data_IF_538094276457
#
_entry.id   IF_538094276457
#
_cell.length_a   1.000
_cell.length_b   1.000
_cell.length_c   1.000
_cell.angle_alpha   90.00
_cell.angle_beta   90.00
_cell.angle_gamma   90.00
#
_symmetry.space_group_name_H-M   'P 1'
#
loop_
_entity.id
_entity.type
_entity.pdbx_description
1 polymer ?
#
# COMPACT_ATOMS: atom_id res chain seq x y z
N UNK A 1 7.20 -11.03 8.72
CA UNK A 1 6.99 -9.70 9.34
C UNK A 1 7.45 -8.62 8.18
N UNK A 2 6.18 -7.64 7.76
CA UNK A 2 6.84 -6.58 7.23
C UNK A 2 6.86 -4.95 7.17
N UNK A 3 6.29 -4.86 8.45
CA UNK A 3 6.77 -3.71 9.84
C UNK A 3 7.37 -4.29 10.91
N UNK A 4 8.18 -3.81 11.37
CA UNK A 4 8.50 -3.84 12.98
C UNK A 4 7.13 -3.86 13.95
N UNK A 5 6.41 -4.10 14.04
CA UNK A 5 4.71 -3.75 14.61
C UNK A 5 4.27 -5.25 14.60
N UNK A 6 4.07 -5.76 15.13
CA UNK A 6 3.41 -7.25 16.23
C UNK A 6 1.77 -6.49 16.15
N UNK A 7 1.19 -7.21 15.11
CA UNK A 7 -0.51 -6.99 15.32
C UNK A 7 -1.17 -7.92 16.13
N UNK A 8 -0.90 -8.35 17.57
CA UNK A 8 -0.83 -9.27 17.98
C UNK A 8 -0.98 -8.67 19.25
N UNK A 9 -0.02 -7.61 19.30
CA UNK A 9 0.26 -7.64 21.00
C UNK A 9 -0.03 -5.84 20.63
N UNK A 10 0.66 -4.96 19.33
CA UNK A 10 0.34 -3.39 19.04
C UNK A 10 -0.59 -2.91 19.15
N UNK A 11 -1.39 -1.79 19.35
CA UNK A 11 -2.41 -1.73 19.10
C UNK A 11 -2.40 -0.68 18.02
N UNK A 12 -3.57 -0.97 17.09
CA UNK A 12 -3.71 -0.55 15.62
C UNK A 12 -5.19 -0.43 15.52
N UNK A 13 -5.27 0.46 14.18
CA UNK A 13 -6.70 1.27 14.13
C UNK A 13 -7.40 0.87 13.17
N UNK A 14 -7.80 0.17 12.53
CA UNK A 14 -8.87 0.24 10.85
C UNK A 14 -9.48 1.40 10.83
N UNK A 15 -8.68 1.74 9.29
CA UNK A 15 -9.19 3.46 9.51
C UNK A 15 -10.60 2.93 7.99
N UNK A 16 -11.70 3.65 8.50
CA UNK A 16 -12.65 3.63 7.59
C UNK A 16 -12.42 4.95 6.34
N UNK A 17 -12.00 4.67 4.92
CA UNK A 17 -12.20 5.35 3.71
C UNK A 17 -12.80 5.27 2.92
N UNK A 18 -14.09 5.17 3.03
CA UNK A 18 -15.05 4.55 2.50
C UNK A 18 -16.41 5.56 2.49
N UNK A 19 -17.13 6.14 1.44
CA UNK A 19 -18.46 7.20 1.90
C UNK A 19 -18.98 6.27 2.94
N UNK A 20 -18.91 5.96 3.89
CA UNK A 20 -20.26 5.57 5.38
C UNK A 20 -19.41 6.36 6.34
N UNK A 21 -17.88 6.90 6.20
CA UNK A 21 -17.10 7.91 7.01
C UNK A 21 -17.62 9.10 6.62
N UNK A 22 -18.77 9.96 7.52
CA UNK A 22 -19.05 10.97 7.10
C UNK A 22 -17.85 12.09 7.86
N UNK A 23 -17.03 11.68 8.85
CA UNK A 23 -15.87 12.63 9.05
C UNK A 23 -15.21 12.76 7.87
N UNK A 24 -15.22 11.93 6.76
CA UNK A 24 -13.92 12.50 5.36
C UNK A 24 -14.48 13.71 4.64
N UNK A 25 -16.20 14.17 4.65
CA UNK A 25 -16.91 14.98 4.52
C UNK A 25 -16.27 16.66 4.38
N UNK A 26 -15.80 16.45 5.45
CA UNK A 26 -15.23 17.93 6.13
C UNK A 26 -13.81 17.81 6.10
N UNK A 27 -13.14 17.15 5.44
CA UNK A 27 -11.41 16.78 5.44
C UNK A 27 -11.02 17.53 3.64
N UNK A 28 -10.28 18.53 3.88
CA UNK A 28 -9.62 18.71 2.58
C UNK A 28 -8.59 17.82 2.31
N UNK A 29 -8.75 16.45 1.77
CA UNK A 29 -7.82 15.44 1.57
C UNK A 29 -7.25 15.74 0.26
N UNK A 30 -7.46 16.91 -0.66
CA UNK A 30 -6.10 17.04 -1.50
C UNK A 30 -5.18 18.03 -1.08
N UNK A 31 -5.47 18.34 0.06
CA UNK A 31 -3.91 19.04 1.08
C UNK A 31 -3.43 17.67 1.76
N UNK A 32 -2.10 17.30 1.43
CA UNK A 32 -1.48 16.07 2.42
C UNK A 32 -1.34 16.21 3.54
N UNK A 33 -1.42 17.82 3.88
CA UNK A 33 -0.63 17.79 5.45
C UNK A 33 -2.09 17.95 6.51
N UNK A 34 -3.10 18.68 5.69
CA UNK A 34 -4.59 18.01 6.11
C UNK A 34 -4.70 16.89 6.62
N UNK A 35 -4.83 16.08 5.49
CA UNK A 35 -4.92 14.23 5.14
C UNK A 35 -3.88 13.70 5.87
N UNK A 36 -2.91 13.92 6.17
CA UNK A 36 -1.26 13.85 7.19
C UNK A 36 -2.41 13.88 8.73
N UNK A 37 -2.90 15.25 9.15
CA UNK A 37 -2.98 15.60 10.61
C UNK A 37 -4.30 14.62 11.13
N UNK A 38 -5.34 14.39 10.01
CA UNK A 38 -6.60 13.37 10.29
C UNK A 38 -5.82 11.98 10.82
N UNK A 39 -5.30 11.39 9.46
CA UNK A 39 -5.00 9.97 10.17
C UNK A 39 -4.19 9.74 10.90
N UNK A 40 -2.77 10.40 11.15
CA UNK A 40 -2.05 10.51 12.65
C UNK A 40 -2.96 10.89 13.77
N UNK A 41 -3.58 11.92 13.57
CA UNK A 41 -4.59 12.60 14.44
C UNK A 41 -5.73 11.21 15.26
N UNK A 42 -6.27 10.05 14.19
CA UNK A 42 -7.24 9.47 14.43
C UNK A 42 -6.25 8.39 15.31
N UNK A 43 -5.24 7.70 14.96
CA UNK A 43 -4.00 6.98 15.21
C UNK A 43 -3.90 7.35 16.50
N UNK A 44 -3.42 8.39 16.82
CA UNK A 44 -3.01 8.97 18.13
C UNK A 44 -4.52 9.25 18.97
N UNK A 45 -5.43 9.56 18.91
CA UNK A 45 -6.52 9.55 19.54
C UNK A 45 -6.98 8.20 20.49
N UNK A 46 -6.76 6.91 19.74
CA UNK A 46 -6.99 5.64 19.74
C UNK A 46 -6.14 4.92 20.54
N UNK A 47 -4.66 5.85 20.60
CA UNK A 47 -3.89 5.30 21.45
C UNK A 47 -3.19 3.96 20.57
N UNK A 48 -3.00 3.82 19.17
CA UNK A 48 -2.43 3.00 18.23
C UNK A 48 -1.37 3.49 18.11
N UNK A 49 -0.10 2.38 17.35
CA UNK A 49 1.00 2.68 16.31
C UNK A 49 0.80 2.85 15.28
N UNK A 50 -0.18 2.06 14.60
CA UNK A 50 -0.42 2.45 12.98
C UNK A 50 -1.86 2.00 12.80
N UNK A 51 -2.11 2.49 11.85
CA UNK A 51 -3.39 2.60 11.21
C UNK A 51 -3.44 1.28 9.77
N UNK A 52 -4.88 0.70 9.88
CA UNK A 52 -4.65 -0.14 8.58
C UNK A 52 -6.13 0.30 7.77
N UNK A 53 -5.71 0.37 6.77
CA UNK A 53 -6.79 0.51 5.64
C UNK A 53 -6.55 -0.95 4.40
N UNK A 54 -8.01 -0.74 4.51
CA UNK A 54 -8.75 -2.09 4.10
C UNK A 54 -8.10 -2.91 2.38
N UNK A 55 -8.15 -3.89 2.02
CA UNK A 55 -8.37 -4.72 1.14
C UNK A 55 -9.65 -4.73 0.22
N UNK A 56 -10.00 -4.58 -1.07
CA UNK A 56 -11.26 -4.38 -1.71
C UNK A 56 -11.85 -3.52 -0.73
N UNK A 57 -11.95 -2.04 -0.81
CA UNK A 57 -12.42 -1.57 -0.08
C UNK A 57 -12.61 -0.32 -1.24
N UNK A 58 -14.19 0.43 -1.07
CA UNK A 58 -14.60 1.00 -2.07
C UNK A 58 -13.65 2.88 -1.49
N UNK A 59 -12.89 3.38 -2.03
CA UNK A 59 -12.74 4.51 -0.94
C UNK A 59 -12.68 5.66 -1.72
N UNK A 60 -12.94 6.57 -1.00
CA UNK A 60 -13.52 8.37 -1.84
C UNK A 60 -11.95 8.93 -1.42
N UNK A 61 -11.07 8.22 -1.01
CA UNK A 61 -9.49 8.85 -0.51
C UNK A 61 -8.74 9.56 -2.19
N UNK A 62 -9.22 8.65 -3.13
CA UNK A 62 -8.34 8.80 -4.42
C UNK A 62 -9.04 9.77 -5.06
N UNK A 63 -10.15 10.19 -4.71
CA UNK A 63 -10.86 11.45 -5.75
C UNK A 63 -9.98 12.94 -5.27
N UNK A 64 -8.89 12.54 -4.67
CA UNK A 64 -7.96 13.73 -4.78
C UNK A 64 -7.10 14.24 -5.69
N UNK A 65 -6.91 13.16 -6.73
CA UNK A 65 -6.05 13.41 -7.62
C UNK A 65 -6.91 13.34 -9.04
N UNK A 66 -6.06 14.15 -9.92
CA UNK A 66 -6.41 13.63 -11.45
C UNK A 66 -6.35 12.49 -11.78
N UNK A 67 -5.35 11.81 -11.75
CA UNK A 67 -4.70 10.68 -11.69
C UNK A 67 -5.74 9.39 -11.64
N UNK A 68 -6.39 9.52 -10.36
CA UNK A 68 -7.75 8.45 -10.41
C UNK A 68 -8.66 8.82 -11.11
N UNK A 69 -8.98 10.13 -11.09
CA UNK A 69 -10.56 10.46 -11.93
C UNK A 69 -10.32 11.12 -13.56
N UNK A 70 -9.96 10.11 -13.95
CA UNK A 70 -9.61 10.28 -15.42
C UNK A 70 -11.47 10.03 -16.07
N UNK A 71 -11.29 10.58 -17.64
CA UNK A 71 -12.70 10.49 -17.85
C UNK A 71 -13.45 8.63 -18.12
N UNK A 72 -14.32 8.38 -17.61
CA UNK A 72 -14.81 7.27 -17.30
C UNK A 72 -15.19 6.90 -15.88
N UNK A 73 -15.52 5.36 -15.22
CA UNK A 73 -15.63 5.27 -13.95
C UNK A 73 -14.56 5.54 -12.66
N UNK A 74 -14.99 6.41 -11.59
CA UNK A 74 -13.52 6.26 -10.93
C UNK A 74 -12.80 5.25 -10.67
N UNK A 75 -11.46 5.01 -10.31
CA UNK A 75 -10.64 3.90 -10.01
C UNK A 75 -10.58 4.10 -8.18
N UNK A 76 -11.80 2.96 -7.68
CA UNK A 76 -11.79 3.44 -6.21
C UNK A 76 -11.68 2.06 -5.18
N UNK A 77 -11.80 1.19 -5.94
CA UNK A 77 -11.67 0.22 -5.39
C UNK A 77 -9.90 -0.47 -5.09
N UNK A 78 -9.98 -0.29 -3.54
CA UNK A 78 -8.70 -0.71 -2.96
C UNK A 78 -8.45 -2.38 -3.49
N UNK A 79 -6.47 -2.44 -3.79
CA UNK A 79 -6.13 -3.61 -4.30
C UNK A 79 -5.39 -4.23 -3.24
N UNK A 80 -4.52 -3.10 -2.32
CA UNK A 80 -3.65 -3.94 -0.90
C UNK A 80 -4.29 -3.45 0.34
N UNK A 81 -3.41 -3.58 1.09
CA UNK A 81 -3.61 -2.81 2.35
C UNK A 81 -2.34 -2.30 2.80
N UNK A 82 -3.52 -0.99 3.32
CA UNK A 82 -2.14 -0.03 3.63
C UNK A 82 -1.73 -0.10 5.45
N UNK A 83 -0.95 0.27 5.31
CA UNK A 83 -0.04 0.39 7.04
C UNK A 83 0.25 1.76 7.22
N UNK A 84 -0.41 2.68 7.80
CA UNK A 84 -0.29 4.12 7.77
C UNK A 84 0.73 4.19 9.31
N UNK A 85 1.90 4.50 9.36
CA UNK A 85 3.03 4.72 10.26
C UNK A 85 3.67 5.89 9.99
N UNK A 86 4.85 6.15 10.78
CA UNK A 86 5.83 7.28 10.10
C UNK A 86 6.51 7.06 8.95
N UNK A 87 7.15 8.16 8.03
CA UNK A 87 8.28 8.01 7.40
C UNK A 87 9.51 7.01 8.16
N UNK A 88 10.38 6.44 6.90
CA UNK A 88 11.52 6.14 7.92
C UNK A 88 11.21 4.54 8.75
N UNK A 89 9.84 4.38 8.89
CA UNK A 89 9.89 2.93 9.51
C UNK A 89 10.47 1.83 8.68
N UNK A 90 11.07 1.33 8.79
CA UNK A 90 11.45 0.00 8.14
C UNK A 90 10.67 -0.99 7.38
N UNK A 91 11.02 -1.50 6.19
CA UNK A 91 9.91 -2.36 5.41
C UNK A 91 10.76 -4.08 5.40
N UNK A 92 10.36 -4.74 5.13
CA UNK A 92 10.93 -6.17 5.26
C UNK A 92 10.57 -7.04 4.04
N UNK A 93 11.40 -7.75 3.77
CA UNK A 93 10.43 -8.89 2.70
C UNK A 93 9.86 -10.06 3.48
N UNK A 94 8.73 -10.52 3.68
CA UNK A 94 7.71 -11.66 4.24
C UNK A 94 8.17 -12.84 3.54
N UNK A 95 8.62 -13.10 2.62
CA UNK A 95 8.95 -14.21 1.96
C UNK A 95 10.45 -14.11 1.18
N UNK A 96 11.25 -15.28 1.00
CA UNK A 96 12.79 -15.07 0.37
C UNK A 96 12.00 -14.58 -1.69
N UNK A 97 12.56 -13.64 -1.73
CA UNK A 97 12.01 -13.41 -3.45
C UNK A 97 14.01 -12.62 -4.02
N UNK A 98 13.12 -12.64 -5.18
CA UNK A 98 14.13 -11.50 -5.88
C UNK A 98 13.55 -10.10 -6.17
N UNK A 99 14.30 -9.31 -6.64
CA UNK A 99 13.44 -7.60 -7.33
C UNK A 99 13.06 -8.09 -8.47
N UNK A 100 11.99 -8.17 -9.00
CA UNK A 100 11.35 -8.48 -10.13
C UNK A 100 11.40 -7.00 -10.87
N UNK A 101 10.93 -5.68 -10.63
CA UNK A 101 11.06 -4.43 -10.66
C UNK A 101 11.23 -3.62 -10.07
N UNK A 102 11.15 -2.20 -9.95
CA UNK A 102 11.42 -0.96 -9.33
C UNK A 102 11.06 0.02 -10.25
N UNK A 103 10.27 1.19 -9.72
CA UNK A 103 10.24 2.73 -10.46
C UNK A 103 10.06 3.61 -9.08
N UNK A 104 10.24 5.01 -9.54
CA UNK A 104 9.70 6.20 -9.09
C UNK A 104 8.71 6.89 -9.93
N UNK A 105 7.56 6.57 -9.72
CA UNK A 105 6.49 6.82 -9.76
C UNK A 105 5.69 7.86 -9.20
N UNK A 106 6.62 9.19 -9.63
CA UNK A 106 6.71 10.36 -9.37
C UNK A 106 5.37 11.00 -9.27
N UNK A 107 4.41 10.81 -9.90
CA UNK A 107 2.60 12.02 -10.23
C UNK A 107 1.95 12.01 -9.03
N UNK A 108 1.50 12.95 -8.75
CA UNK A 108 0.70 13.38 -7.60
C UNK A 108 -0.48 12.19 -7.28
N UNK A 109 -0.66 11.74 -6.23
CA UNK A 109 -1.26 10.66 -5.84
C UNK A 109 -1.01 9.43 -6.21
N UNK A 110 0.04 9.06 -7.22
CA UNK A 110 0.66 7.84 -7.41
C UNK A 110 1.71 7.19 -6.49
N UNK A 111 2.13 6.00 -6.38
CA UNK A 111 3.23 5.25 -5.66
C UNK A 111 4.44 6.25 -5.21
N UNK A 112 4.75 6.61 -5.81
CA UNK A 112 6.45 7.52 -5.50
C UNK A 112 6.93 6.43 -5.54
N UNK A 113 8.13 5.78 -4.75
CA UNK A 113 9.04 4.79 -4.82
C UNK A 113 8.44 3.60 -4.48
N UNK A 114 8.77 2.43 -5.58
CA UNK A 114 7.74 1.53 -5.87
C UNK A 114 8.95 0.33 -6.03
N UNK A 115 8.63 -0.86 -5.05
CA UNK A 115 9.63 -2.11 -5.20
C UNK A 115 8.30 -3.18 -5.59
N UNK A 116 9.16 -4.29 -7.00
CA UNK A 116 8.30 -5.32 -6.73
C UNK A 116 8.74 -6.54 -6.52
N UNK A 117 8.76 -7.25 -5.73
CA UNK A 117 9.65 -8.61 -5.33
C UNK A 117 8.91 -9.64 -5.58
N UNK A 118 9.60 -10.59 -6.40
CA UNK A 118 9.27 -11.74 -6.86
C UNK A 118 9.83 -12.96 -5.85
N UNK A 119 8.34 -14.21 -5.86
CA UNK A 119 8.85 -14.81 -5.12
C UNK A 119 8.17 -16.49 -5.77
N UNK A 120 8.57 -17.26 -5.18
CA UNK A 120 8.12 -19.02 -5.32
C UNK A 120 7.23 -19.44 -4.26
N UNK A 121 5.96 -19.46 -4.69
CA UNK A 121 4.98 -20.42 -3.24
C UNK A 121 4.07 -21.47 -4.14
N UNK A 122 4.52 -22.54 -3.39
CA UNK A 122 4.35 -24.01 -3.91
C UNK A 122 4.37 -23.89 -5.47
N UNK A 123 5.70 -23.71 -5.85
CA UNK A 123 6.29 -24.00 -7.23
C UNK A 123 5.54 -22.69 -8.63
N UNK A 124 4.37 -21.76 -8.19
CA UNK A 124 3.93 -20.69 -8.56
C UNK A 124 4.76 -19.21 -8.30
N UNK A 125 4.59 -18.33 -9.45
CA UNK A 125 5.02 -17.13 -8.59
C UNK A 125 3.78 -16.57 -7.91
N UNK A 126 4.63 -15.32 -6.78
CA UNK A 126 3.49 -15.02 -6.43
C UNK A 126 4.41 -13.38 -5.85
N UNK A 127 3.96 -12.48 -6.69
CA UNK A 127 4.46 -10.84 -6.20
C UNK A 127 4.18 -9.85 -5.44
N UNK A 128 4.94 -9.16 -4.48
CA UNK A 128 4.44 -8.88 -3.57
C UNK A 128 5.29 -6.76 -3.86
N UNK A 129 3.83 -5.90 -3.79
CA UNK A 129 4.30 -4.64 -4.16
C UNK A 129 4.52 -3.92 -2.76
N UNK A 130 5.93 -3.21 -3.03
CA UNK A 130 5.50 -2.28 -2.02
C UNK A 130 5.81 -0.22 -2.66
N UNK A 131 4.96 0.14 -2.29
CA UNK A 131 4.52 1.64 -2.51
C UNK A 131 4.84 2.63 -1.43
N UNK A 132 4.58 4.12 -1.48
CA UNK A 132 5.29 4.78 -1.23
C UNK A 132 6.48 5.03 0.21
N UNK A 133 7.56 4.31 -0.79
CA UNK A 133 8.89 4.06 -0.30
C UNK A 133 9.29 5.42 -0.10
N UNK A 134 10.22 5.47 0.41
CA UNK A 134 11.77 6.89 0.04
C UNK A 134 12.67 6.55 -1.09
N UNK A 135 12.70 7.53 -1.36
CA UNK A 135 13.77 7.56 -2.87
C UNK A 135 15.00 6.65 -2.54
N UNK A 136 15.78 6.94 -1.42
CA UNK A 136 16.86 6.24 -1.04
C UNK A 136 16.82 4.58 -1.25
N UNK A 137 15.55 4.08 -1.11
CA UNK A 137 15.16 2.65 -0.82
C UNK A 137 15.26 2.26 -2.30
N UNK A 138 15.32 2.91 -3.57
CA UNK A 138 15.63 2.76 -4.78
C UNK A 138 17.07 2.36 -5.00
N UNK A 139 17.76 2.82 -4.69
CA UNK A 139 19.99 3.05 -4.99
C UNK A 139 20.40 1.80 -4.30
N UNK A 140 20.95 1.19 -5.73
CA UNK A 140 21.59 -0.04 -5.95
C UNK A 140 20.79 -1.47 -5.92
N UNK A 141 19.42 -1.10 -6.05
CA UNK A 141 18.45 -1.93 -6.64
C UNK A 141 18.93 -2.29 -7.88
N UNK A 142 18.86 -3.66 -8.41
CA UNK A 142 19.02 -4.14 -9.84
C UNK A 142 17.92 -5.55 -9.67
N UNK A 143 17.10 -6.04 -11.27
CA UNK A 143 16.43 -7.02 -11.28
C UNK A 143 17.14 -8.11 -10.88
N UNK A 144 16.49 -9.13 -10.49
CA UNK A 144 17.21 -10.29 -9.90
C UNK A 144 17.81 -10.25 -8.63
N UNK A 145 18.34 -9.01 -7.26
CA UNK A 145 18.72 -9.00 -6.46
C UNK A 145 17.86 -9.58 -5.17
N UNK A 146 18.32 -10.78 -4.82
CA UNK A 146 17.92 -11.58 -3.72
C UNK A 146 17.64 -11.04 -2.18
N UNK A 147 16.16 -10.87 -2.12
CA UNK A 147 16.15 -10.82 -0.28
C UNK A 147 15.66 -12.32 -0.10
N UNK A 148 16.20 -12.23 1.61
CA UNK A 148 15.77 -13.37 2.43
C UNK A 148 14.65 -12.74 3.25
N UNK A 149 13.69 -13.40 3.36
CA UNK A 149 12.72 -13.73 4.81
C UNK A 149 13.04 -12.66 5.87
N UNK A 150 12.41 -11.69 6.03
CA UNK A 150 12.93 -10.77 6.98
C UNK A 150 13.91 -9.87 7.20
N UNK A 151 14.56 -9.75 5.70
CA UNK A 151 15.52 -8.66 5.06
C UNK A 151 15.11 -7.55 4.85
N UNK A 152 15.56 -6.09 5.19
CA UNK A 152 14.85 -5.27 5.11
C UNK A 152 15.03 -4.99 3.69
N UNK A 153 13.87 -4.35 3.09
CA UNK A 153 14.18 -4.31 2.03
C UNK A 153 14.00 -2.35 1.10
N UNK A 154 13.91 -1.68 2.37
CA UNK A 154 13.06 -0.15 2.23
C UNK A 154 12.88 0.22 3.78
N UNK A 155 12.70 1.62 2.94
CA UNK A 155 11.71 2.53 4.46
C UNK A 155 10.07 3.32 3.55
N UNK A 156 9.81 3.45 4.40
CA UNK A 156 8.69 4.10 4.57
C UNK A 156 8.95 5.66 4.09
N UNK A 157 8.47 5.94 2.52
CA UNK A 157 8.82 7.55 2.14
C UNK A 157 7.84 8.95 3.47
N UNK A 158 8.80 9.68 3.27
CA UNK A 158 8.11 11.12 3.40
C UNK A 158 7.12 11.99 1.80
N UNK A 159 5.45 12.15 2.48
CA UNK A 159 5.62 13.10 1.25
C UNK A 159 6.46 14.62 1.31
N UNK A 160 6.57 14.92 -0.08
CA UNK A 160 5.38 14.97 -1.38
C UNK A 160 6.52 13.81 -2.34
N UNK A 161 7.60 12.94 -1.42
CA UNK A 161 8.11 12.11 -2.24
C UNK A 161 7.41 10.92 -2.45
N UNK A 162 6.69 9.94 -2.29
CA UNK A 162 6.16 9.02 -1.56
C UNK A 162 4.41 9.16 -2.54
N UNK A 163 4.49 9.85 -3.70
CA UNK A 163 3.45 10.20 -4.47
C UNK A 163 2.51 11.41 -4.00
N UNK A 164 3.28 12.12 -2.71
CA UNK A 164 2.32 12.99 -1.84
C UNK A 164 0.97 12.78 -1.15
N UNK A 165 1.31 11.03 -0.59
CA UNK A 165 0.46 11.06 0.23
C UNK A 165 1.32 10.85 2.05
N UNK A 166 -0.11 11.12 2.64
CA UNK A 166 0.45 10.70 4.32
C UNK A 166 1.26 9.89 4.34
N UNK A 167 2.76 9.24 5.04
CA UNK A 167 3.37 8.61 5.18
C UNK A 167 2.17 7.01 5.49
N UNK A 168 2.39 5.85 4.82
CA UNK A 168 2.16 4.87 5.15
C UNK A 168 3.10 3.55 4.16
N UNK A 169 2.54 2.10 3.94
CA UNK A 169 3.15 1.23 3.22
C UNK A 169 2.18 0.65 2.73
N UNK A 170 1.81 0.95 1.42
CA UNK A 170 0.87 0.10 0.45
C UNK A 170 1.90 -1.08 0.12
N UNK A 171 0.67 -2.03 0.22
CA UNK A 171 1.20 -3.79 0.65
C UNK A 171 0.18 -4.48 -0.32
N UNK A 172 0.28 -5.09 -1.46
CA UNK A 172 -0.09 -5.91 -2.71
C UNK A 172 0.40 -6.98 -2.96
N UNK A 173 -0.18 -8.21 -3.33
CA UNK A 173 -0.07 -8.75 -3.23
C UNK A 173 -0.54 -9.32 -5.03
N UNK A 174 0.22 -9.64 -5.85
CA UNK A 174 -0.29 -10.10 -7.53
C UNK A 174 0.29 -11.33 -7.92
N UNK A 175 -0.61 -12.67 -8.70
CA UNK A 175 -0.48 -13.37 -8.88
C UNK A 175 0.18 -14.00 -10.02
N UNK A 176 -0.56 -12.62 -10.69
CA UNK A 176 0.17 -12.16 -12.41
C UNK A 176 -0.04 -10.84 -12.34
N UNK A 177 1.34 -10.02 -13.34
CA UNK A 177 1.84 -8.84 -13.23
C UNK A 177 1.28 -8.18 -14.76
N UNK A 178 0.81 -9.73 -15.66
CA UNK A 178 -0.11 -8.82 -16.95
C UNK A 178 0.94 -8.11 -18.22
N UNK A 179 2.14 -8.51 -17.93
CA UNK A 179 3.85 -7.84 -18.05
C UNK A 179 3.88 -6.21 -17.70
N UNK A 180 3.18 -5.95 -16.50
CA UNK A 180 3.49 -4.72 -15.60
C UNK A 180 4.89 -4.88 -15.15
N UNK A 181 5.89 -3.49 -15.00
CA UNK A 181 7.04 -3.48 -14.52
C UNK A 181 7.18 -2.25 -13.57
N UNK A 182 7.59 -2.09 -12.84
CA UNK A 182 8.02 -0.68 -11.71
C UNK A 182 6.67 -0.51 -11.30
N UNK A 183 5.88 -0.73 -11.79
CA UNK A 183 4.15 -0.33 -11.31
C UNK A 183 3.41 -1.31 -11.39
N UNK A 184 2.04 -1.15 -10.63
CA UNK A 184 0.65 -2.30 -10.83
C UNK A 184 0.01 -1.93 -10.37
N UNK A 185 -1.87 -1.42 -11.21
CA UNK A 185 -2.51 -1.06 -10.36
C UNK A 185 -2.73 -1.61 -8.82
N UNK A 186 -2.92 -0.34 -8.32
CA UNK A 186 -3.00 -0.45 -7.03
C UNK A 186 -4.52 0.22 -6.56
N UNK A 187 -5.68 0.30 -7.53
CA UNK A 187 -6.89 0.83 -7.37
C UNK A 187 -7.54 0.67 -8.59
N UNK A 188 -8.32 -0.02 -8.62
CA UNK A 188 -9.00 0.06 -10.02
C UNK A 188 -10.80 0.43 -10.00
N UNK A 189 -11.33 0.25 -10.90
CA UNK A 189 -12.98 0.47 -11.25
C UNK A 189 -13.82 -0.50 -10.48
N UNK A 190 -15.15 -0.39 -10.15
CA UNK A 190 -15.93 -1.17 -9.93
C UNK A 190 -16.06 -2.00 -11.09
N UNK A 191 -16.28 -1.51 -12.29
CA UNK A 191 -16.23 -2.79 -13.52
C UNK A 191 -15.42 -3.92 -13.29
N UNK A 192 -13.85 -3.40 -13.27
CA UNK A 192 -12.94 -4.31 -13.29
C UNK A 192 -12.46 -4.94 -11.82
N UNK A 193 -13.67 -5.03 -10.78
CA UNK A 193 -13.12 -5.18 -9.58
C UNK A 193 -12.69 -6.70 -9.78
N UNK A 194 -13.92 -7.70 -10.41
CA UNK A 194 -13.92 -9.07 -10.18
C UNK A 194 -12.43 -9.48 -10.55
N UNK A 195 -12.25 -8.81 -11.94
CA UNK A 195 -10.96 -9.36 -12.84
C UNK A 195 -9.57 -9.04 -11.80
N UNK A 196 -9.25 -7.70 -11.71
CA UNK A 196 -8.28 -7.71 -10.32
C UNK A 196 -7.83 -8.50 -9.23
N UNK A 197 -9.27 -9.00 -8.63
CA UNK A 197 -9.13 -9.47 -7.04
C UNK A 197 -9.06 -11.05 -7.62
N UNK A 198 -9.33 -11.30 -8.99
CA UNK A 198 -8.78 -12.79 -9.62
C UNK A 198 -7.25 -12.93 -9.52
N UNK A 199 -6.51 -12.29 -9.88
CA UNK A 199 -5.09 -11.80 -9.84
C UNK A 199 -4.21 -10.96 -8.47
N UNK A 200 -5.04 -10.12 -7.72
CA UNK A 200 -4.90 -10.08 -6.34
C UNK A 200 -5.38 -10.38 -5.35
N UNK A 201 -4.64 -11.72 -5.11
CA UNK A 201 -5.41 -11.99 -3.55
C UNK A 201 -5.13 -10.96 -1.94
N UNK A 202 -6.02 -11.04 -1.21
CA UNK A 202 -6.11 -10.70 -0.26
C UNK A 202 -4.50 -10.52 0.48
N UNK A 203 -3.98 -9.57 0.79
CA UNK A 203 -2.71 -9.30 1.49
C UNK A 203 -2.93 -9.58 2.78
N UNK A 204 -3.95 -9.74 3.56
CA UNK A 204 -3.90 -10.10 4.90
C UNK A 204 -3.32 -11.74 4.87
N UNK A 205 -3.71 -12.56 4.20
CA UNK A 205 -3.33 -13.56 4.32
C UNK A 205 -1.53 -14.03 4.32
N UNK A 206 -0.51 -13.03 3.91
CA UNK A 206 0.68 -12.87 4.86
C UNK A 206 0.39 -12.30 5.89
N UNK A 207 -0.57 -11.16 6.23
CA UNK A 207 -0.14 -9.96 7.26
C UNK A 207 -0.35 -10.53 8.66
N UNK A 208 -1.92 -11.76 8.36
CA UNK A 208 -2.60 -12.08 9.42
C UNK A 208 -2.88 -10.75 10.94
N UNK A 209 -3.07 -9.72 10.40
CA UNK A 209 -3.71 -8.46 11.23
C UNK A 209 -4.98 -9.44 11.57
N UNK A 210 -5.62 -9.21 13.05
CA UNK A 210 -6.41 -9.70 13.42
C UNK A 210 -7.83 -8.78 13.46
N UNK A 211 -9.09 -9.41 13.00
CA UNK A 211 -10.25 -8.37 12.16
C UNK A 211 -10.19 -7.68 11.46
N UNK A 212 -9.52 -8.35 10.20
CA UNK A 212 -9.43 -8.33 8.61
C UNK A 212 -9.43 -9.57 8.22
N UNK A 213 -10.63 -9.07 7.09
CA UNK A 213 -10.59 -10.76 6.42
C UNK A 213 -10.01 -11.30 5.54
N UNK A 214 -9.94 -12.11 5.00
CA UNK A 214 -8.43 -13.26 4.68
C UNK A 214 -9.16 -13.54 3.04
N UNK A 215 -10.37 -13.18 2.82
CA UNK A 215 -10.94 -13.35 1.57
C UNK A 215 -11.64 -12.16 0.90
#
# INVERSE_FOLDING_TARGET
>A
MILPIDFQHNPYLILDFTARNAELDGIDLTDTAVFTDYVFGKIRQHGAVVGVGGYNEPRVIYRRSPHFNQVGEPRCIHLGIDLWTEAGTPVFAPLDGVVHSFQDNHHFGDYGPTIILEHTLDGKPLFTLYGHLSRPSLTGLRKGKPYKAGEKIAEIGPYPENGDWPPHLHFQLMTDLGGHTGDFPGVCTLTDRERYLAICPNPNRLLQIPGLGVD
#
